data_IF_398187617390
#
_entry.id   IF_398187617390
#
_cell.length_a   1.000
_cell.length_b   1.000
_cell.length_c   1.000
_cell.angle_alpha   90.00
_cell.angle_beta   90.00
_cell.angle_gamma   90.00
#
_symmetry.space_group_name_H-M   'P 1'
#
loop_
_entity.id
_entity.type
_entity.pdbx_description
1 polymer ?
#
# COMPACT_ATOMS: atom_id res chain seq x y z
N UNK A 1 -12.79 -0.81 10.88
CA UNK A 1 -12.22 -2.16 10.78
C UNK A 1 -12.88 -2.91 11.49
N UNK A 2 -13.01 -3.89 11.92
CA UNK A 2 -13.75 -5.07 12.36
C UNK A 2 -12.73 -5.04 13.78
N UNK A 3 -11.10 -5.17 13.43
CA UNK A 3 -10.39 -5.58 14.40
C UNK A 3 -9.05 -4.52 14.18
N UNK A 4 -8.52 -4.15 15.41
CA UNK A 4 -7.29 -3.55 15.84
C UNK A 4 -5.92 -4.06 15.27
N UNK A 5 -5.33 -3.16 14.72
CA UNK A 5 -4.10 -3.37 14.13
C UNK A 5 -3.54 -3.04 12.52
N UNK A 6 -5.09 -2.36 11.94
CA UNK A 6 -4.66 -1.36 10.51
C UNK A 6 -3.73 -2.50 9.62
N UNK A 7 -2.93 -1.55 8.98
CA UNK A 7 -2.09 -2.18 7.54
C UNK A 7 -0.66 -3.22 8.43
N UNK A 8 -0.79 -3.15 9.76
CA UNK A 8 0.13 -4.17 10.25
C UNK A 8 -0.71 -5.87 10.46
N UNK A 9 -1.87 -5.52 10.41
CA UNK A 9 -3.58 -6.81 9.71
C UNK A 9 -3.53 -7.19 9.05
N UNK A 10 -3.44 -5.88 7.75
CA UNK A 10 -4.55 -6.35 6.80
C UNK A 10 -3.62 -6.29 5.82
N UNK A 11 -2.28 -5.16 5.99
CA UNK A 11 -1.58 -5.07 4.38
C UNK A 11 0.04 -5.98 4.81
N UNK A 12 0.20 -6.21 5.95
CA UNK A 12 1.83 -7.65 5.88
C UNK A 12 1.27 -8.97 6.17
N UNK A 13 1.83 -9.44 5.26
CA UNK A 13 1.35 -10.88 4.89
C UNK A 13 1.04 -11.48 6.33
N UNK A 14 0.59 -12.37 6.87
CA UNK A 14 0.90 -13.57 7.81
C UNK A 14 2.10 -14.37 7.99
N UNK A 15 2.47 -14.56 6.98
CA UNK A 15 4.36 -15.26 6.88
C UNK A 15 5.04 -14.44 7.53
N UNK A 16 4.81 -13.11 6.90
CA UNK A 16 6.05 -11.97 7.60
C UNK A 16 5.41 -11.29 9.35
N UNK A 17 4.25 -11.17 9.61
CA UNK A 17 3.90 -11.16 10.81
C UNK A 17 2.38 -11.72 11.26
N UNK A 18 3.18 -12.84 11.59
CA UNK A 18 1.75 -13.71 12.73
C UNK A 18 0.69 -12.77 13.31
N UNK A 19 -0.64 -12.72 13.33
CA UNK A 19 -1.58 -12.55 13.90
C UNK A 19 -1.49 -12.54 15.20
N UNK A 20 -1.02 -13.42 15.76
CA UNK A 20 -0.54 -13.95 17.19
C UNK A 20 0.46 -12.91 18.09
N UNK A 21 1.36 -12.40 17.38
CA UNK A 21 2.15 -11.31 17.64
C UNK A 21 1.03 -10.04 18.16
N UNK A 22 1.01 -10.13 16.71
CA UNK A 22 -0.10 -8.28 16.83
C UNK A 22 -0.88 -8.43 17.94
N UNK A 23 -1.80 -9.33 18.01
CA UNK A 23 -3.16 -9.69 19.19
C UNK A 23 -2.54 -9.94 20.61
N UNK A 24 -1.00 -10.32 21.07
CA UNK A 24 -0.15 -10.26 21.97
C UNK A 24 -0.07 -8.53 22.30
N UNK A 25 -0.01 -7.30 21.80
CA UNK A 25 0.68 -6.19 21.56
C UNK A 25 -0.93 -5.47 21.89
N UNK A 26 -1.73 -6.22 20.77
CA UNK A 26 -3.24 -5.00 21.11
C UNK A 26 -3.93 -5.42 22.86
N UNK A 27 -3.72 -6.94 23.30
CA UNK A 27 -3.90 -7.13 24.66
C UNK A 27 -3.03 -6.48 25.17
N UNK A 28 -1.54 -6.48 25.46
CA UNK A 28 -0.84 -5.38 25.84
C UNK A 28 -1.24 -4.16 26.08
N UNK A 29 -1.62 -3.19 25.18
CA UNK A 29 -2.11 -1.86 24.87
C UNK A 29 -3.53 -1.75 25.81
N UNK A 30 -4.70 -2.84 25.85
CA UNK A 30 -5.54 -3.47 26.27
C UNK A 30 -5.55 -3.12 28.14
N UNK A 31 -4.54 -3.82 28.19
CA UNK A 31 -4.62 -3.83 29.81
C UNK A 31 -3.88 -2.57 30.28
N UNK A 32 -2.86 -1.75 29.41
CA UNK A 32 -2.85 -0.19 30.10
C UNK A 32 -3.78 0.72 29.91
N UNK A 33 -5.20 0.34 29.77
CA UNK A 33 -6.36 0.96 30.16
C UNK A 33 -6.94 1.46 28.94
N UNK A 34 -6.17 1.05 27.59
CA UNK A 34 -6.74 1.53 26.01
C UNK A 34 -7.83 0.68 26.09
N UNK A 35 -9.23 1.85 25.23
CA UNK A 35 -10.47 1.08 24.90
C UNK A 35 -10.30 0.85 23.47
N UNK A 36 -10.44 0.46 22.83
CA UNK A 36 -10.77 0.33 21.15
C UNK A 36 -12.25 0.02 20.91
N UNK A 37 -13.00 0.95 19.98
CA UNK A 37 -14.42 1.03 19.43
C UNK A 37 -13.85 0.90 17.96
N UNK A 38 -14.31 -1.09 17.49
CA UNK A 38 -14.20 -1.60 16.24
C UNK A 38 -15.49 -0.82 15.38
N UNK A 39 -15.18 -1.29 14.06
CA UNK A 39 -16.82 -0.89 13.49
C UNK A 39 -16.88 0.39 13.42
N UNK A 40 -16.55 1.55 13.95
CA UNK A 40 -16.40 2.72 13.70
C UNK A 40 -15.93 3.72 12.98
N UNK A 41 -16.99 4.61 12.06
CA UNK A 41 -16.10 5.45 11.36
C UNK A 41 -16.51 7.00 11.80
N UNK A 42 -15.21 7.81 11.72
CA UNK A 42 -15.55 9.22 12.15
C UNK A 42 -15.15 10.15 11.24
N UNK A 43 -16.19 10.88 10.62
CA UNK A 43 -16.68 11.54 9.67
C UNK A 43 -15.95 13.25 10.19
N UNK A 44 -16.14 13.42 11.42
CA UNK A 44 -16.20 14.57 11.81
C UNK A 44 -15.09 14.72 13.02
N UNK A 45 -14.08 14.90 13.17
CA UNK A 45 -12.80 15.06 14.08
C UNK A 45 -13.49 15.46 15.19
N UNK A 46 -13.69 17.42 15.22
CA UNK A 46 -14.10 18.32 16.41
C UNK A 46 -15.45 17.65 16.91
N UNK A 47 -16.26 17.12 16.37
CA UNK A 47 -17.56 16.66 16.64
C UNK A 47 -17.77 15.75 17.59
N UNK A 48 -16.40 14.51 16.56
CA UNK A 48 -16.26 13.26 17.92
C UNK A 48 -15.48 14.03 19.00
N UNK A 49 -14.49 14.64 18.79
CA UNK A 49 -14.21 15.14 20.29
C UNK A 49 -14.89 15.84 21.37
N UNK A 50 -16.01 16.67 20.84
CA UNK A 50 -17.04 17.27 21.75
C UNK A 50 -17.58 16.21 22.17
N UNK A 51 -18.08 14.82 21.11
CA UNK A 51 -19.22 14.65 21.84
C UNK A 51 -18.33 12.99 22.80
N UNK A 52 -17.80 12.79 22.70
CA UNK A 52 -17.00 11.94 23.82
C UNK A 52 -16.25 12.76 24.91
N UNK A 53 -16.40 14.39 24.74
CA UNK A 53 -15.63 14.72 25.70
C UNK A 53 -14.06 14.31 26.28
N UNK A 54 -13.45 14.33 25.07
CA UNK A 54 -11.99 14.73 25.25
C UNK A 54 -11.15 15.30 25.05
N UNK A 55 -10.20 15.68 26.16
CA UNK A 55 -9.63 16.93 25.91
C UNK A 55 -8.46 16.65 24.83
N UNK A 56 -8.24 15.79 23.89
CA UNK A 56 -7.25 15.67 22.94
C UNK A 56 -7.87 15.20 21.90
N UNK A 57 -7.38 15.21 20.40
CA UNK A 57 -7.39 13.87 19.95
C UNK A 57 -5.82 13.89 18.81
N UNK A 58 -5.61 12.28 18.51
CA UNK A 58 -4.72 12.19 18.21
C UNK A 58 -4.83 11.31 16.78
N UNK A 59 -4.65 12.16 15.76
CA UNK A 59 -4.58 11.47 14.44
C UNK A 59 -3.60 10.44 13.62
N UNK A 60 -3.87 9.14 13.73
CA UNK A 60 -2.75 8.24 13.18
C UNK A 60 -3.75 7.66 12.83
N UNK A 61 -4.52 7.41 11.60
CA UNK A 61 -4.78 6.86 10.50
C UNK A 61 -4.18 6.06 9.55
N UNK A 62 -3.26 5.80 9.59
CA UNK A 62 -2.08 5.33 8.36
C UNK A 62 -2.09 6.10 7.01
N UNK A 63 -1.92 5.56 5.93
CA UNK A 63 -1.77 5.36 4.63
C UNK A 63 -2.26 4.31 4.13
N UNK A 64 -3.78 4.03 4.43
CA UNK A 64 -4.78 3.24 3.86
C UNK A 64 -5.29 3.33 2.75
N UNK A 65 -5.01 4.64 1.84
CA UNK A 65 -5.11 4.46 0.10
C UNK A 65 -4.43 3.69 -0.25
N UNK A 66 -4.47 2.81 -1.61
CA UNK A 66 -3.82 2.71 -2.39
C UNK A 66 -3.47 3.90 -3.58
N UNK A 67 -2.25 3.79 -3.63
CA UNK A 67 -2.35 5.35 -5.00
C UNK A 67 -2.62 4.45 -6.48
N UNK A 68 -3.38 5.49 -6.93
CA UNK A 68 -4.50 4.94 -8.34
C UNK A 68 -3.81 5.21 -9.75
N UNK A 69 -3.38 4.45 -10.61
CA UNK A 69 -3.07 4.74 -12.03
C UNK A 69 -3.89 4.23 -12.85
N UNK A 70 -4.94 5.02 -13.30
CA UNK A 70 -5.52 4.43 -14.75
C UNK A 70 -4.66 3.51 -15.33
N UNK A 71 -4.32 2.30 -15.84
CA UNK A 71 -4.27 1.30 -16.59
C UNK A 71 -4.45 1.83 -18.10
N UNK A 72 -4.54 2.35 -18.74
CA UNK A 72 -4.94 2.12 -20.51
C UNK A 72 -5.46 0.54 -20.67
N UNK A 73 -6.16 0.54 -21.10
CA UNK A 73 -7.10 -0.98 -21.82
C UNK A 73 -8.02 -1.38 -22.31
N UNK A 74 -8.24 -2.71 -22.60
CA UNK A 74 -10.06 -3.07 -22.84
C UNK A 74 -10.62 -3.52 -21.51
N UNK A 75 -10.00 -3.48 -20.62
CA UNK A 75 -10.48 -4.56 -19.39
C UNK A 75 -10.44 -5.84 -18.92
N UNK A 76 -10.13 -6.78 -20.47
CA UNK A 76 -9.96 -8.00 -20.11
C UNK A 76 -8.40 -8.19 -18.91
N UNK A 77 -7.24 -7.23 -18.38
CA UNK A 77 -7.25 -7.83 -17.46
C UNK A 77 -7.13 -7.00 -16.11
N UNK A 78 -7.55 -7.95 -15.16
CA UNK A 78 -7.74 -7.46 -14.12
C UNK A 78 -6.82 -6.31 -12.75
N UNK A 79 -7.20 -5.39 -12.57
CA UNK A 79 -6.40 -4.69 -12.15
C UNK A 79 -6.39 -4.05 -10.40
N UNK A 80 -6.45 -4.98 -9.88
CA UNK A 80 -6.35 -4.61 -8.00
C UNK A 80 -5.46 -3.38 -7.64
N UNK A 81 -6.09 -2.73 -6.49
CA UNK A 81 -4.90 -2.31 -5.37
C UNK A 81 -3.95 -3.00 -4.87
N UNK A 82 -2.84 -2.91 -4.48
CA UNK A 82 -2.20 -3.87 -3.84
C UNK A 82 -3.20 -4.20 -2.41
N UNK A 83 -3.22 -3.26 -1.42
CA UNK A 83 -3.57 -2.91 -0.41
C UNK A 83 -5.04 -3.72 -0.25
N UNK A 84 -5.65 -3.50 -0.90
CA UNK A 84 -7.16 -4.10 -1.36
C UNK A 84 -6.80 -5.87 -1.99
N UNK A 85 -5.65 -6.00 -2.71
CA UNK A 85 -5.66 -7.89 -2.74
C UNK A 85 -4.88 -7.97 -1.36
N UNK A 86 -3.85 -7.49 -0.48
CA UNK A 86 -3.53 -8.25 0.42
C UNK A 86 -4.49 -8.44 1.44
N UNK A 87 -5.34 -7.19 1.67
CA UNK A 87 -6.61 -7.16 2.62
C UNK A 87 -7.57 -8.61 2.52
N UNK A 88 -7.54 -8.90 0.86
CA UNK A 88 -8.50 -10.05 0.48
C UNK A 88 -7.44 -11.44 0.88
N UNK A 89 -6.60 -11.19 0.49
CA UNK A 89 -5.41 -12.18 1.16
C UNK A 89 -5.25 -12.26 2.81
N UNK A 90 -5.57 -12.09 3.40
CA UNK A 90 -5.83 -12.02 4.83
C UNK A 90 -7.33 -12.52 5.22
N UNK A 91 -8.08 -11.87 4.59
CA UNK A 91 -9.55 -11.92 4.97
C UNK A 91 -10.04 -13.45 4.79
N UNK A 92 -10.04 -13.81 3.25
CA UNK A 92 -10.52 -14.82 2.47
C UNK A 92 -9.30 -15.02 1.01
N UNK A 93 -8.53 -16.07 0.91
CA UNK A 93 -7.99 -15.99 -0.25
C UNK A 93 -8.80 -16.55 -1.12
N UNK A 94 -9.38 -17.47 -1.13
CA UNK A 94 -10.49 -18.31 -1.63
C UNK A 94 -11.28 -17.52 -2.61
N UNK A 95 -11.94 -16.30 -2.45
CA UNK A 95 -12.44 -15.48 -3.27
C UNK A 95 -11.56 -14.79 -4.36
N UNK A 96 -10.19 -15.09 -4.58
CA UNK A 96 -9.13 -13.90 -4.94
C UNK A 96 -8.89 -14.80 -6.29
N UNK A 97 -9.22 -14.47 -7.20
CA UNK A 97 -9.27 -15.11 -8.69
C UNK A 97 -8.12 -14.15 -9.28
N UNK A 98 -7.06 -14.59 -9.28
CA UNK A 98 -5.47 -13.58 -9.61
C UNK A 98 -5.23 -14.63 -11.48
N UNK A 99 -6.13 -15.44 -12.08
CA UNK A 99 -5.32 -16.20 -13.05
C UNK A 99 -4.10 -16.49 -12.91
N UNK A 100 -3.53 -17.10 -13.79
CA UNK A 100 -2.41 -18.48 -13.61
C UNK A 100 -0.97 -17.15 -13.65
N UNK A 101 -1.02 -15.83 -14.38
CA UNK A 101 0.36 -15.16 -14.87
C UNK A 101 -0.07 -13.58 -14.30
N UNK A 102 0.91 -13.08 -13.01
CA UNK A 102 0.41 -12.60 -12.40
C UNK A 102 1.45 -11.32 -12.78
N UNK A 103 1.33 -9.76 -12.90
CA UNK A 103 2.27 -8.85 -12.97
C UNK A 103 1.69 -7.89 -12.25
N UNK A 104 2.88 -7.52 -10.90
CA UNK A 104 2.98 -6.72 -9.94
C UNK A 104 3.33 -5.38 -10.09
N UNK A 105 2.91 -4.30 -10.88
CA UNK A 105 4.10 -2.79 -10.93
C UNK A 105 4.00 -2.16 -9.69
N UNK A 106 5.56 -2.23 -9.31
CA UNK A 106 5.93 -1.48 -7.97
C UNK A 106 6.95 -1.90 -8.03
N UNK A 107 7.83 -1.12 -6.92
CA UNK A 107 9.34 -1.93 -6.23
C UNK A 107 9.43 -1.36 -4.98
N UNK A 108 8.08 -1.53 -4.00
CA UNK A 108 8.44 -1.34 -2.85
C UNK A 108 8.42 -2.11 -1.79
N UNK A 109 8.08 -2.42 -0.69
CA UNK A 109 7.55 -3.59 0.28
C UNK A 109 6.56 -4.08 0.10
N UNK A 110 5.56 -3.40 -0.33
CA UNK A 110 4.45 -3.54 -0.93
C UNK A 110 4.18 -4.56 -2.04
N UNK A 111 5.16 -4.11 -2.97
CA UNK A 111 5.10 -4.74 -4.10
C UNK A 111 5.86 -6.26 -3.92
N UNK A 112 6.67 -6.63 -3.12
CA UNK A 112 6.89 -7.71 -3.03
C UNK A 112 6.33 -8.41 -2.14
N UNK A 113 5.01 -8.03 -0.72
CA UNK A 113 4.30 -9.08 -0.26
C UNK A 113 3.01 -9.50 -1.38
N UNK A 114 2.56 -8.20 -2.11
CA UNK A 114 2.09 -8.63 -3.09
C UNK A 114 2.10 -10.03 -3.89
N UNK A 115 3.59 -9.57 -4.82
CA UNK A 115 4.65 -10.43 -5.40
C UNK A 115 4.53 -12.02 -4.61
N UNK A 116 4.68 -12.16 -3.85
CA UNK A 116 5.07 -13.65 -2.66
C UNK A 116 3.82 -13.83 -2.22
N UNK A 117 2.81 -13.11 -2.40
CA UNK A 117 1.73 -13.40 -1.71
C UNK A 117 0.86 -14.75 -3.34
N UNK A 118 0.72 -13.79 -4.23
CA UNK A 118 0.39 -14.17 -5.78
C UNK A 118 1.25 -15.55 -5.84
N UNK A 119 2.64 -15.35 -5.58
CA UNK A 119 3.09 -17.05 -6.06
C UNK A 119 2.51 -18.33 -4.89
N UNK A 120 2.43 -17.46 -3.32
CA UNK A 120 1.92 -18.69 -2.71
C UNK A 120 0.49 -19.17 -3.19
N UNK A 121 -0.41 -18.23 -4.03
CA UNK A 121 -1.59 -18.70 -4.50
C UNK A 121 -1.76 -19.72 -5.79
N UNK A 122 -0.13 -20.20 -5.77
CA UNK A 122 0.07 -20.41 -7.34
C UNK A 122 0.07 -19.68 -8.26
N UNK A 123 0.61 -18.50 -8.64
CA UNK A 123 0.68 -17.51 -9.67
C UNK A 123 1.78 -17.74 -10.22
N UNK A 124 2.20 -17.89 -11.61
CA UNK A 124 3.65 -17.43 -12.45
C UNK A 124 3.82 -15.74 -11.92
N UNK A 125 4.37 -14.84 -11.29
CA UNK A 125 4.14 -13.92 -10.60
C UNK A 125 6.07 -12.76 -11.32
N UNK A 126 5.38 -12.04 -11.78
CA UNK A 126 6.42 -11.03 -12.66
C UNK A 126 6.17 -9.41 -12.14
N UNK A 127 6.86 -8.78 -11.43
CA UNK A 127 7.32 -7.66 -10.32
C UNK A 127 7.80 -7.27 -12.25
N UNK A 128 7.30 -5.98 -12.33
CA UNK A 128 7.98 -4.85 -12.85
C UNK A 128 8.03 -3.34 -12.59
N UNK A 129 9.34 -2.87 -12.82
CA UNK A 129 9.59 -2.10 -11.93
C UNK A 129 10.50 -0.61 -13.40
N UNK A 130 10.09 0.17 -12.99
CA UNK A 130 10.13 1.54 -13.70
C UNK A 130 11.61 1.69 -13.72
N UNK A 131 12.54 1.51 -12.95
CA UNK A 131 14.57 1.56 -12.37
C UNK A 131 15.23 0.49 -12.14
N UNK A 132 15.99 0.91 -12.01
CA UNK A 132 16.70 -0.40 -11.76
C UNK A 132 16.41 -1.41 -10.65
N UNK A 133 16.97 -2.51 -10.08
CA UNK A 133 16.91 -3.04 -9.22
C UNK A 133 17.48 -2.57 -8.32
N UNK A 134 18.80 -1.90 -8.12
CA UNK A 134 18.92 -1.32 -7.18
C UNK A 134 18.40 -0.29 -6.74
N UNK A 135 17.58 0.53 -7.18
CA UNK A 135 17.13 1.71 -7.20
C UNK A 135 15.45 1.43 -6.44
N UNK A 136 15.19 0.15 -5.65
CA UNK A 136 14.09 -0.34 -5.45
C UNK A 136 14.43 -0.08 -4.30
N UNK A 137 12.57 0.95 -3.89
CA UNK A 137 12.97 0.77 -2.11
C UNK A 137 12.43 -0.04 -1.03
N UNK A 138 12.52 -1.32 -1.58
CA UNK A 138 12.11 -2.33 -1.23
C UNK A 138 13.44 -2.59 -0.52
N UNK A 139 13.41 -3.40 0.68
CA UNK A 139 14.63 -3.84 1.14
C UNK A 139 15.29 -5.18 0.27
N UNK A 140 16.37 -4.98 0.75
CA UNK A 140 17.30 -6.05 0.14
C UNK A 140 16.55 -8.05 0.18
N UNK A 141 16.87 -7.86 1.61
CA UNK A 141 16.43 -8.90 2.01
C UNK A 141 14.59 -9.64 1.14
N UNK A 142 13.73 -8.64 1.54
CA UNK A 142 12.36 -8.56 1.06
C UNK A 142 12.93 -8.95 -0.82
N UNK A 143 13.05 -8.43 -1.56
CA UNK A 143 14.12 -8.53 -2.94
C UNK A 143 14.45 -9.70 -2.95
N UNK A 144 14.86 -10.39 -1.76
CA UNK A 144 15.73 -11.63 -2.33
C UNK A 144 14.83 -13.31 -1.71
N UNK A 145 13.93 -12.34 -1.01
CA UNK A 145 12.84 -13.34 -0.70
C UNK A 145 12.02 -14.32 -1.57
N UNK A 146 11.45 -12.81 -1.97
CA UNK A 146 10.92 -12.47 -3.08
C UNK A 146 11.37 -13.82 -4.46
N UNK A 147 12.80 -13.35 -4.51
CA UNK A 147 13.02 -14.07 -5.88
C UNK A 147 13.40 -15.66 -5.34
N UNK A 148 13.50 -16.33 -4.39
CA UNK A 148 13.98 -17.39 -3.85
C UNK A 148 12.87 -18.06 -3.63
N UNK A 149 11.60 -17.80 -3.45
CA UNK A 149 9.56 -18.15 -3.86
C UNK A 149 9.75 -18.30 -5.08
N UNK A 150 10.32 -17.77 -6.17
CA UNK A 150 10.06 -17.78 -7.59
C UNK A 150 9.49 -16.90 -8.48
N UNK A 151 9.28 -15.68 -7.49
CA UNK A 151 9.21 -14.04 -8.26
C UNK A 151 10.23 -14.16 -9.27
N UNK A 152 9.97 -13.80 -10.67
CA UNK A 152 10.38 -12.83 -11.35
C UNK A 152 10.60 -11.55 -11.34
N UNK A 153 11.42 -10.70 -11.47
CA UNK A 153 11.99 -9.46 -11.55
C UNK A 153 12.28 -8.72 -13.05
N UNK A 154 11.48 -7.93 -13.66
CA UNK A 154 11.75 -7.02 -14.70
C UNK A 154 12.15 -5.63 -14.56
N UNK A 155 13.13 -5.19 -14.16
CA UNK A 155 14.01 -3.75 -13.68
C UNK A 155 13.69 -2.96 -15.06
N UNK A 156 13.92 -1.47 -15.45
CA UNK A 156 13.69 -1.03 -16.65
C UNK A 156 12.91 -1.30 -16.95
N UNK A 157 11.53 -1.03 -16.76
CA UNK A 157 10.56 -1.43 -17.36
C UNK A 157 9.11 -0.60 -17.03
N UNK A 158 8.56 -0.04 -17.53
CA UNK A 158 7.24 0.68 -17.14
C UNK A 158 6.25 -0.25 -18.19
N UNK A 159 5.03 0.01 -17.29
CA UNK A 159 3.51 -0.80 -18.02
C UNK A 159 3.43 0.94 -18.91
N UNK A 160 2.64 0.57 -20.04
CA UNK A 160 2.00 1.72 -20.77
C UNK A 160 0.36 1.18 -21.01
N UNK A 161 -0.09 0.31 -21.65
CA UNK A 161 -1.74 -0.61 -21.37
C UNK A 161 -1.53 -1.85 -21.35
N UNK A 162 -2.97 -2.12 -20.79
CA UNK A 162 -3.14 -3.91 -21.06
C UNK A 162 -4.24 -4.22 -21.58
N UNK A 163 -4.36 -5.04 -23.35
CA UNK A 163 -5.07 -5.39 -24.04
C UNK A 163 -4.92 -6.70 -24.14
N UNK A 164 -6.18 -7.26 -24.06
CA UNK A 164 -5.91 -8.99 -24.57
C UNK A 164 -5.46 -9.68 -23.94
N UNK A 165 -5.41 -10.10 -22.36
CA UNK A 165 -4.32 -10.37 -21.46
C UNK A 165 -2.68 -10.20 -21.62
N UNK A 166 -2.47 -8.98 -22.57
CA UNK A 166 -1.13 -8.48 -23.25
C UNK A 166 -0.97 -7.23 -22.32
N UNK A 167 0.52 -7.34 -21.59
CA UNK A 167 0.79 -6.06 -20.99
C UNK A 167 1.58 -5.49 -22.28
N UNK A 168 1.55 -4.26 -22.63
CA UNK A 168 3.27 -3.75 -23.31
C UNK A 168 3.89 -2.87 -22.41
N UNK A 169 5.06 -3.45 -22.46
CA UNK A 169 6.22 -2.77 -21.41
C UNK A 169 6.49 -1.92 -22.19
N UNK A 170 7.10 -0.91 -22.04
CA UNK A 170 8.42 0.24 -22.54
C UNK A 170 9.58 0.19 -21.56
N UNK A 171 10.73 0.20 -22.42
CA UNK A 171 12.27 -0.28 -21.96
C UNK A 171 12.07 0.96 -21.57
N UNK A 172 12.65 1.33 -20.07
CA UNK A 172 13.34 2.56 -19.38
C UNK A 172 14.80 2.44 -19.27
N UNK A 173 15.34 3.82 -19.94
CA UNK A 173 16.93 4.17 -19.71
C UNK A 173 16.92 5.10 -18.63
N UNK A 174 17.97 5.01 -17.57
CA UNK A 174 18.05 6.06 -16.57
C UNK A 174 19.06 6.92 -17.05
N UNK A 175 18.55 8.45 -16.86
CA UNK A 175 19.37 9.56 -17.46
C UNK A 175 20.37 10.16 -16.15
N UNK A 176 21.26 11.03 -16.67
CA UNK A 176 21.98 11.17 -15.80
C UNK A 176 21.67 11.90 -14.20
N UNK A 177 20.88 11.92 -13.95
CA UNK A 177 20.41 12.40 -12.30
C UNK A 177 19.47 10.58 -11.83
N UNK A 178 19.68 9.60 -12.80
CA UNK A 178 19.35 8.32 -12.10
C UNK A 178 17.51 8.24 -12.54
N UNK A 179 16.80 9.54 -13.04
CA UNK A 179 15.40 9.22 -13.58
C UNK A 179 15.18 8.03 -14.76
N UNK A 180 14.31 6.99 -14.45
CA UNK A 180 13.79 6.98 -16.37
C UNK A 180 13.30 7.68 -16.89
N UNK A 181 13.90 7.28 -18.33
CA UNK A 181 13.17 7.95 -19.34
C UNK A 181 12.97 6.92 -20.49
N UNK A 182 12.12 7.20 -21.01
CA UNK A 182 11.35 5.94 -22.20
C UNK A 182 12.47 5.91 -23.04
N UNK A 183 12.98 4.56 -23.79
CA UNK A 183 13.83 4.54 -25.07
C UNK A 183 12.87 4.79 -25.79
N UNK A 184 11.71 4.27 -25.93
CA UNK A 184 10.61 3.85 -27.44
C UNK A 184 10.82 2.56 -28.09
N UNK A 185 11.77 1.37 -26.87
CA UNK A 185 11.66 0.01 -27.25
C UNK A 185 10.42 -0.64 -26.82
N UNK A 186 9.49 -0.77 -26.98
CA UNK A 186 8.08 -2.02 -26.79
C UNK A 186 8.74 -3.34 -26.35
N UNK A 187 7.85 -4.36 -25.32
CA UNK A 187 8.02 -5.32 -25.05
C UNK A 187 6.75 -5.66 -24.83
N UNK A 188 6.26 -7.17 -24.98
CA UNK A 188 5.59 -7.23 -24.22
C UNK A 188 5.42 -8.50 -22.92
N UNK A 189 4.05 -8.80 -22.15
CA UNK A 189 4.27 -9.48 -21.29
C UNK A 189 2.98 -10.17 -21.05
N UNK A 190 2.64 -11.29 -21.07
CA UNK A 190 0.98 -12.26 -20.57
C UNK A 190 0.74 -12.09 -19.48
N UNK A 191 -0.35 -11.29 -19.37
CA UNK A 191 -0.90 -11.48 -17.83
C UNK A 191 -2.46 -11.31 -17.49
N UNK A 192 -3.03 -12.16 -16.87
CA UNK A 192 -4.14 -12.34 -16.36
C UNK A 192 -4.79 -11.29 -15.46
N UNK A 193 -3.30 -10.48 -14.53
CA UNK A 193 -3.68 -9.80 -13.73
C UNK A 193 -2.81 -8.60 -13.17
N UNK A 194 -2.69 -7.19 -13.46
CA UNK A 194 -1.81 -6.44 -13.13
C UNK A 194 -2.08 -5.76 -11.58
N UNK A 195 -1.11 -6.49 -10.37
CA UNK A 195 -1.81 -5.69 -9.65
C UNK A 195 -0.90 -4.09 -9.39
N UNK A 196 -1.74 -3.09 -8.96
CA UNK A 196 -0.71 -2.00 -9.31
C UNK A 196 -0.25 -1.53 -7.32
N UNK A 197 0.91 -1.65 -7.44
CA UNK A 197 1.62 -1.65 -5.90
C UNK A 197 2.66 -0.15 -6.08
N UNK A 198 2.35 1.05 -6.60
CA UNK A 198 3.06 2.33 -6.78
C UNK A 198 2.91 3.31 -6.00
N UNK A 199 2.28 2.81 -4.57
CA UNK A 199 2.78 3.51 -3.69
C UNK A 199 1.10 4.05 -2.56
N UNK A 200 1.22 4.83 -1.62
CA UNK A 200 0.08 4.56 -1.13
C UNK A 200 0.25 6.18 -0.23
N UNK A 201 -1.40 6.70 -0.19
CA UNK A 201 -1.87 8.02 0.34
C UNK A 201 -2.59 7.87 1.61
N UNK A 202 -2.69 9.19 2.32
CA UNK A 202 -2.78 9.36 3.26
C UNK A 202 -4.14 10.10 3.27
N UNK A 203 -5.55 9.49 4.25
CA UNK A 203 -6.69 10.00 3.68
C UNK A 203 -6.65 11.67 4.23
N UNK A 204 -6.02 11.92 4.13
CA UNK A 204 -6.32 13.86 4.44
C UNK A 204 -7.39 14.75 4.21
N UNK A 205 -8.63 14.05 3.72
CA UNK A 205 -9.48 14.68 3.74
C UNK A 205 -10.31 15.12 5.42
N UNK A 206 -9.95 13.89 5.63
CA UNK A 206 -10.76 13.53 7.26
C UNK A 206 -10.04 15.06 8.46
N UNK A 207 -9.07 15.72 7.72
CA UNK A 207 -8.55 16.89 8.98
C UNK A 207 -8.82 18.34 7.92
N UNK A 208 -8.58 18.20 6.30
CA UNK A 208 -9.11 19.31 5.87
C UNK A 208 -10.16 20.20 5.76
N UNK A 209 -9.95 21.42 5.89
CA UNK A 209 -11.06 22.43 6.31
C UNK A 209 -10.95 22.35 7.83
N UNK A 210 -10.43 21.92 8.32
CA UNK A 210 -9.95 22.16 10.17
C UNK A 210 -9.31 23.26 10.28
N UNK A 211 -9.55 24.37 10.92
CA UNK A 211 -8.92 25.70 11.22
C UNK A 211 -8.02 25.49 11.90
N UNK A 212 -6.26 26.08 11.55
CA UNK A 212 -5.37 26.12 11.89
C UNK A 212 -4.55 24.67 10.56
N UNK A 213 -5.27 23.43 10.77
CA UNK A 213 -4.67 22.56 9.87
C UNK A 213 -3.87 22.78 8.70
N UNK A 214 -2.65 22.28 8.58
CA UNK A 214 -2.26 22.16 7.32
C UNK A 214 -1.33 21.23 6.73
N UNK A 215 -1.99 20.63 5.70
CA UNK A 215 -1.22 19.54 4.73
C UNK A 215 -1.03 20.00 3.60
N UNK A 216 0.86 19.01 3.96
CA UNK A 216 2.15 19.61 2.75
C UNK A 216 2.19 18.54 2.37
N UNK A 217 2.23 18.12 0.84
CA UNK A 217 2.53 16.79 0.16
C UNK A 217 1.85 15.59 0.38
N UNK A 218 0.87 15.84 0.87
CA UNK A 218 -0.26 14.45 1.47
C UNK A 218 0.23 14.60 2.82
N UNK A 219 0.60 15.01 3.71
CA UNK A 219 0.84 14.47 4.92
C UNK A 219 0.44 15.94 5.66
N UNK A 220 -0.22 15.68 6.70
CA UNK A 220 -0.28 16.89 8.13
C UNK A 220 1.07 17.29 8.78
N UNK A 221 1.09 18.47 8.81
CA UNK A 221 2.18 19.53 9.10
C UNK A 221 1.93 19.58 10.42
N UNK A 222 2.78 18.92 11.65
CA UNK A 222 2.52 19.17 13.12
C UNK A 222 3.90 19.97 13.83
N UNK A 223 3.55 20.68 14.69
CA UNK A 223 4.96 20.96 15.64
C UNK A 223 6.11 19.83 16.23
N UNK A 224 6.74 20.31 17.02
CA UNK A 224 7.63 19.20 17.68
C UNK A 224 7.01 18.47 18.65
N UNK A 225 6.14 18.50 19.19
CA UNK A 225 4.96 18.03 20.22
C UNK A 225 3.87 17.26 19.71
N UNK A 226 3.95 17.24 18.25
CA UNK A 226 3.03 16.73 17.25
C UNK A 226 1.49 17.08 17.18
N UNK A 227 1.45 18.07 17.62
CA UNK A 227 0.36 19.45 17.88
C UNK A 227 0.21 19.93 16.05
N UNK A 228 -0.95 19.81 15.42
CA UNK A 228 -1.31 20.83 14.45
C UNK A 228 -1.51 22.28 14.93
N UNK A 229 -1.65 23.09 14.02
CA UNK A 229 -2.36 23.75 14.75
C UNK A 229 -3.24 24.66 14.97
N UNK A 230 -4.53 23.37 15.20
CA UNK A 230 -5.06 23.55 15.58
C UNK A 230 -4.80 22.90 17.51
N UNK A 231 -5.32 24.09 18.34
CA UNK A 231 -5.60 23.70 19.45
C UNK A 231 -6.04 22.08 20.11
N UNK A 232 -5.11 20.96 20.44
CA UNK A 232 -5.70 20.05 20.73
C UNK A 232 -5.91 18.76 19.91
N UNK A 233 -5.31 18.88 18.64
CA UNK A 233 -5.05 18.15 17.54
C UNK A 233 -4.20 18.00 17.28
N UNK A 234 -3.56 16.58 17.64
CA UNK A 234 -1.99 15.38 17.13
C UNK A 234 -2.61 14.67 15.70
N UNK A 235 -1.96 14.77 14.81
CA UNK A 235 -1.50 13.61 14.12
C UNK A 235 -0.18 12.98 14.22
N UNK A 236 0.31 11.78 13.88
CA UNK A 236 1.12 11.09 13.63
C UNK A 236 1.47 10.14 13.13
N UNK A 237 2.19 9.30 12.48
CA UNK A 237 2.75 7.89 11.87
C UNK A 237 2.85 8.38 10.44
N UNK A 238 1.97 7.91 9.59
CA UNK A 238 1.75 7.92 8.49
C UNK A 238 1.00 8.73 8.42
N UNK A 239 0.64 9.69 8.84
CA UNK A 239 -0.79 10.81 8.72
C UNK A 239 0.24 12.27 8.06
#
# INVERSE_FOLDING_TARGET
SDKAGGLLRYGIPRYRLPNEVLDGDIKRIEKMGVSFQMNTYIEDMLKAKEDGGYDALFVAVGAQLSRDAALPGDGTVNTPLALKMLRQVEEDPTGLDLGRRVAVYGGGNTAMDVARSAVRLSADTTIVYRRSQEQMPAHDFEVKEALEEGCQIQPLRAIKNAIDQTISLVEMALDTQGKPQPTGRFESLQADTVVLAIGQEVETHLVEGIDGVSVRDGVVEVDEHMMTGHQGLFAGGDM
#
